data_IF_565123951162
#
_entry.id   IF_565123951162
#
_cell.length_a   1.000
_cell.length_b   1.000
_cell.length_c   1.000
_cell.angle_alpha   90.00
_cell.angle_beta   90.00
_cell.angle_gamma   90.00
#
_symmetry.space_group_name_H-M   'P 1'
#
loop_
_entity.id
_entity.type
_entity.pdbx_description
1 polymer ?
#
# COMPACT_ATOMS: atom_id res chain seq x y z
N UNK A 1 -67.16 48.27 -39.65
CA UNK A 1 -66.11 47.18 -39.52
C UNK A 1 -64.85 47.68 -39.53
N UNK A 2 -64.32 47.32 -38.45
CA UNK A 2 -63.76 46.91 -37.12
C UNK A 2 -63.17 47.24 -36.17
N UNK A 3 -63.16 48.42 -35.30
CA UNK A 3 -62.73 49.01 -34.39
C UNK A 3 -62.85 48.61 -33.45
N UNK A 4 -63.28 47.56 -33.00
CA UNK A 4 -63.82 46.55 -31.58
C UNK A 4 -62.77 45.51 -31.44
N UNK A 5 -62.13 44.67 -32.00
CA UNK A 5 -60.69 43.35 -31.18
C UNK A 5 -59.74 44.26 -30.45
N UNK A 6 -58.91 45.43 -31.01
CA UNK A 6 -58.04 45.85 -30.28
C UNK A 6 -58.31 46.23 -28.68
N UNK A 7 -59.09 46.78 -28.64
CA UNK A 7 -59.46 47.50 -27.04
C UNK A 7 -59.91 46.03 -25.96
N UNK A 8 -60.07 44.94 -26.67
CA UNK A 8 -60.31 43.40 -25.34
C UNK A 8 -58.89 43.05 -25.51
N UNK A 9 -57.76 43.05 -26.13
CA UNK A 9 -56.30 42.61 -25.86
C UNK A 9 -55.58 43.25 -24.85
N UNK A 10 -55.92 44.28 -24.78
CA UNK A 10 -55.54 45.69 -23.84
C UNK A 10 -56.05 45.10 -22.43
N UNK A 11 -57.39 44.80 -22.15
CA UNK A 11 -57.89 44.41 -20.85
C UNK A 11 -57.87 43.31 -20.13
N UNK A 12 -56.98 42.30 -21.15
CA UNK A 12 -56.60 40.93 -20.30
C UNK A 12 -54.86 40.76 -19.75
N UNK A 13 -54.27 41.81 -20.24
CA UNK A 13 -52.51 41.88 -19.96
C UNK A 13 -52.85 42.66 -18.62
N UNK A 14 -53.80 42.66 -17.50
CA UNK A 14 -53.90 43.52 -16.42
C UNK A 14 -54.21 42.53 -15.52
N UNK A 15 -54.73 41.35 -15.52
CA UNK A 15 -55.04 40.34 -14.77
C UNK A 15 -54.18 39.30 -14.21
N UNK A 16 -52.83 39.99 -14.10
CA UNK A 16 -51.66 38.74 -13.68
C UNK A 16 -51.19 39.17 -12.36
N UNK A 17 -51.86 37.81 -11.30
CA UNK A 17 -51.67 37.79 -10.51
C UNK A 17 -50.14 38.23 -10.19
N UNK A 18 -50.15 39.36 -9.17
CA UNK A 18 -48.55 39.13 -9.08
C UNK A 18 -48.00 38.66 -7.86
N UNK A 19 -47.28 37.35 -8.39
CA UNK A 19 -46.45 36.42 -6.92
C UNK A 19 -46.00 36.96 -6.21
N UNK A 20 -46.04 37.30 -4.48
CA UNK A 20 -45.78 37.50 -3.39
C UNK A 20 -44.13 37.09 -3.68
N UNK A 21 -42.93 38.09 -3.66
CA UNK A 21 -41.84 37.80 -3.82
C UNK A 21 -41.65 37.74 -2.02
N UNK A 22 -41.59 36.49 -1.55
CA UNK A 22 -41.30 36.56 -0.01
C UNK A 22 -40.69 36.85 0.42
N UNK A 23 -40.51 38.27 1.33
CA UNK A 23 -39.19 39.13 1.94
C UNK A 23 -38.40 37.90 2.34
N UNK A 24 -37.38 38.16 2.31
CA UNK A 24 -36.35 36.73 2.92
C UNK A 24 -36.54 37.59 4.31
N UNK A 25 -37.14 36.78 5.62
CA UNK A 25 -36.94 37.07 6.67
C UNK A 25 -35.39 36.59 7.25
N UNK A 26 -34.61 36.98 7.94
CA UNK A 26 -33.01 36.49 8.31
C UNK A 26 -32.86 35.02 9.37
N UNK A 27 -34.76 35.00 9.69
CA UNK A 27 -34.64 33.79 10.62
C UNK A 27 -36.02 32.52 9.84
N UNK A 28 -35.44 31.56 9.27
CA UNK A 28 -36.37 30.58 8.75
C UNK A 28 -37.57 30.00 9.82
N UNK A 29 -38.41 29.71 9.81
CA UNK A 29 -39.57 29.09 10.74
C UNK A 29 -39.67 27.58 10.37
N UNK A 30 -39.29 26.80 10.80
CA UNK A 30 -39.51 25.19 10.71
C UNK A 30 -40.40 24.58 12.44
N UNK A 31 -41.06 23.75 11.64
CA UNK A 31 -42.30 23.41 12.38
C UNK A 31 -41.52 21.69 12.90
N UNK A 32 -41.43 21.63 13.92
CA UNK A 32 -41.36 20.26 14.57
C UNK A 32 -42.78 19.81 15.23
N UNK A 33 -42.94 18.55 14.40
CA UNK A 33 -44.48 17.88 14.71
C UNK A 33 -44.13 16.25 14.59
N UNK A 34 -44.70 16.55 16.66
CA UNK A 34 -44.71 14.77 17.07
C UNK A 34 -46.12 14.49 17.11
N UNK A 35 -45.54 12.77 16.67
CA UNK A 35 -46.72 12.66 16.33
C UNK A 35 -47.48 11.49 17.83
N UNK A 36 -48.04 10.60 17.17
CA UNK A 36 -48.91 9.94 18.55
C UNK A 36 -47.93 8.38 18.95
N UNK A 37 -47.05 7.84 18.16
CA UNK A 37 -46.22 7.21 17.80
C UNK A 37 -44.83 7.40 18.76
N UNK A 38 -44.76 9.20 18.86
CA UNK A 38 -43.18 9.55 19.04
C UNK A 38 -42.61 10.20 17.81
N UNK A 39 -42.83 9.49 16.99
CA UNK A 39 -42.44 10.47 15.53
C UNK A 39 -41.90 11.38 15.88
N UNK A 40 -40.71 11.94 14.85
CA UNK A 40 -40.68 13.28 14.96
C UNK A 40 -40.49 13.82 13.40
N UNK A 41 -41.14 14.67 13.07
CA UNK A 41 -40.93 15.58 11.31
C UNK A 41 -40.40 16.75 11.38
N UNK A 42 -39.80 17.43 10.27
CA UNK A 42 -39.17 18.88 10.72
C UNK A 42 -40.34 19.04 8.99
N UNK A 43 -40.87 20.00 9.34
CA UNK A 43 -41.70 20.58 8.05
C UNK A 43 -41.59 21.91 7.87
N UNK A 44 -41.69 22.60 6.83
CA UNK A 44 -41.92 24.45 6.41
C UNK A 44 -43.14 24.45 6.41
N UNK A 45 -43.86 23.71 6.68
CA UNK A 45 -45.26 24.31 6.21
C UNK A 45 -46.13 23.79 8.48
N UNK A 46 -47.28 24.10 8.68
CA UNK A 46 -47.84 23.79 10.21
C UNK A 46 -48.04 22.50 9.92
N UNK A 47 -48.18 21.90 11.30
CA UNK A 47 -48.32 20.39 11.14
C UNK A 47 -49.80 19.88 11.08
N UNK A 48 -50.12 18.75 10.00
CA UNK A 48 -51.31 18.45 10.04
C UNK A 48 -52.19 17.48 11.06
N UNK A 49 -51.59 17.28 12.09
CA UNK A 49 -52.12 16.23 13.30
C UNK A 49 -50.69 16.49 14.51
N UNK A 50 -51.08 15.93 15.34
CA UNK A 50 -50.11 15.75 16.64
C UNK A 50 -49.71 17.29 17.67
N UNK A 51 -48.57 17.07 18.26
CA UNK A 51 -47.70 18.27 18.93
C UNK A 51 -46.96 19.08 18.36
N UNK A 52 -47.43 20.33 17.62
CA UNK A 52 -46.85 21.44 17.37
C UNK A 52 -45.36 21.70 18.30
N UNK A 53 -44.07 22.32 17.47
CA UNK A 53 -43.28 23.19 18.24
C UNK A 53 -43.02 23.97 17.29
N UNK A 54 -42.87 25.13 17.54
CA UNK A 54 -42.56 26.18 16.00
C UNK A 54 -41.01 26.90 16.94
N UNK A 55 -39.87 26.54 15.52
CA UNK A 55 -38.69 26.79 16.05
C UNK A 55 -37.68 28.02 14.93
N UNK A 56 -38.25 29.57 15.34
CA UNK A 56 -37.66 30.44 14.62
C UNK A 56 -35.72 30.19 14.41
N UNK A 57 -35.31 30.16 13.18
CA UNK A 57 -33.64 29.44 12.99
C UNK A 57 -33.39 30.71 12.03
N UNK A 58 -31.88 31.13 12.54
CA UNK A 58 -31.09 31.86 11.54
C UNK A 58 -30.91 31.25 10.13
N UNK A 59 -31.25 31.78 9.42
CA UNK A 59 -30.64 31.31 8.02
C UNK A 59 -29.52 31.51 7.57
N UNK A 60 -28.63 30.33 7.34
CA UNK A 60 -27.29 30.23 6.98
C UNK A 60 -27.16 31.73 5.77
N UNK A 61 -26.31 32.39 6.60
CA UNK A 61 -25.94 33.45 5.24
C UNK A 61 -24.28 32.85 4.52
N UNK A 62 -24.66 32.76 3.17
CA UNK A 62 -23.59 32.82 2.50
C UNK A 62 -22.49 33.53 2.56
N UNK A 63 -20.99 33.26 2.44
CA UNK A 63 -20.18 34.20 2.47
C UNK A 63 -20.32 34.98 1.82
N UNK A 64 -20.01 36.78 1.77
CA UNK A 64 -19.38 37.76 0.44
C UNK A 64 -18.50 36.74 -0.58
N UNK A 65 -18.83 37.61 -1.76
CA UNK A 65 -18.06 36.90 -2.99
C UNK A 65 -16.71 36.97 -2.57
N UNK A 66 -15.91 36.11 -2.42
CA UNK A 66 -14.72 36.58 -2.13
C UNK A 66 -13.73 36.77 -3.63
N UNK A 67 -12.85 37.56 -3.90
CA UNK A 67 -12.33 38.27 -5.13
C UNK A 67 -11.28 36.94 -5.21
N UNK A 68 -10.68 36.51 -5.92
CA UNK A 68 -9.93 35.93 -5.47
C UNK A 68 -8.94 36.96 -6.68
N UNK A 69 -8.16 37.07 -5.84
CA UNK A 69 -6.86 37.50 -6.35
C UNK A 69 -5.87 36.33 -7.36
N UNK A 70 -5.53 36.69 -8.08
CA UNK A 70 -4.77 36.06 -8.88
C UNK A 70 -2.97 36.13 -8.64
N UNK A 71 -2.55 36.37 -7.27
CA UNK A 71 -1.23 36.34 -7.10
C UNK A 71 -1.20 34.86 -7.05
N UNK A 72 -0.67 34.49 -7.95
CA UNK A 72 0.16 33.29 -8.68
C UNK A 72 1.26 33.63 -7.56
N UNK A 73 1.29 32.63 -6.34
CA UNK A 73 2.00 32.09 -5.79
C UNK A 73 3.45 31.67 -7.04
N UNK A 74 4.70 32.09 -6.94
CA UNK A 74 5.53 31.71 -8.14
C UNK A 74 5.77 30.10 -7.97
N UNK A 75 5.54 29.17 -8.97
CA UNK A 75 5.52 28.00 -8.58
C UNK A 75 6.74 27.27 -7.49
N UNK A 76 6.59 26.49 -6.78
CA UNK A 76 8.16 26.03 -6.20
C UNK A 76 8.98 25.25 -6.76
N UNK A 77 10.52 26.06 -7.22
CA UNK A 77 11.39 25.29 -8.04
C UNK A 77 11.49 24.00 -7.59
N UNK A 78 11.74 23.06 -8.69
CA UNK A 78 11.62 21.40 -8.31
C UNK A 78 13.34 21.56 -7.09
N UNK A 79 13.08 20.53 -6.17
CA UNK A 79 13.79 20.27 -5.67
C UNK A 79 14.92 19.83 -5.54
N UNK A 80 16.25 20.05 -5.47
CA UNK A 80 17.20 18.81 -5.71
C UNK A 80 17.10 17.21 -5.96
N UNK A 81 17.59 16.60 -6.95
CA UNK A 81 17.47 15.15 -6.99
C UNK A 81 18.04 15.00 -5.93
N UNK A 82 17.50 13.83 -5.04
CA UNK A 82 18.87 13.35 -4.44
C UNK A 82 19.84 12.20 -4.68
N UNK A 83 20.86 12.26 -4.43
CA UNK A 83 22.01 11.43 -4.95
C UNK A 83 21.28 9.93 -5.06
N UNK A 84 21.85 9.62 -6.48
CA UNK A 84 21.52 7.47 -6.49
C UNK A 84 22.51 6.79 -5.69
N UNK A 85 21.42 5.91 -4.77
CA UNK A 85 22.20 5.35 -4.22
C UNK A 85 22.82 3.82 -4.99
N UNK A 86 24.40 3.85 -4.79
CA UNK A 86 24.95 3.12 -5.01
C UNK A 86 24.93 1.84 -4.66
N UNK A 87 24.56 0.92 -4.84
CA UNK A 87 23.83 -0.56 -4.63
C UNK A 87 25.18 -1.50 -4.93
N UNK A 88 25.88 -1.92 -3.92
CA UNK A 88 27.13 -3.21 -3.37
C UNK A 88 26.52 -4.34 -3.49
N UNK A 89 26.66 -5.12 -4.63
CA UNK A 89 26.33 -6.81 -4.07
C UNK A 89 28.12 -7.40 -3.63
N UNK A 90 27.59 -7.77 -2.75
CA UNK A 90 28.95 -8.87 -2.02
C UNK A 90 28.85 -9.84 -2.49
N UNK A 91 29.16 -10.37 -3.69
CA UNK A 91 29.12 -12.63 -3.35
C UNK A 91 30.22 -12.96 -2.41
N UNK A 92 29.45 -13.80 -1.36
CA UNK A 92 30.17 -14.73 -0.47
C UNK A 92 30.58 -15.79 -1.40
N UNK A 93 31.92 -16.58 -1.46
CA UNK A 93 31.84 -17.57 -1.86
C UNK A 93 31.62 -18.71 -0.83
N UNK A 94 30.45 -19.74 -1.15
CA UNK A 94 29.64 -20.76 -0.66
C UNK A 94 31.15 -21.88 0.21
N UNK A 95 31.57 -22.20 1.19
CA UNK A 95 32.49 -23.11 1.98
C UNK A 95 32.11 -24.34 1.12
N UNK A 96 33.78 -25.05 0.30
CA UNK A 96 33.52 -26.02 -0.31
C UNK A 96 33.97 -27.29 0.83
N UNK A 97 33.17 -28.44 -0.33
CA UNK A 97 32.78 -29.36 0.63
C UNK A 97 34.31 -30.07 0.84
N UNK A 98 34.43 -30.95 1.88
CA UNK A 98 35.16 -31.70 1.84
C UNK A 98 35.19 -33.01 2.87
N UNK A 99 35.85 -34.20 2.15
CA UNK A 99 35.65 -35.40 2.79
C UNK A 99 36.27 -36.11 3.64
N UNK A 100 35.46 -36.53 4.78
CA UNK A 100 36.21 -37.40 5.81
C UNK A 100 37.11 -38.86 5.35
N UNK A 101 38.09 -39.18 5.13
CA UNK A 101 38.83 -40.20 4.86
C UNK A 101 39.63 -40.81 6.28
N UNK A 102 39.38 -42.55 5.59
CA UNK A 102 39.99 -43.45 7.02
C UNK A 102 41.10 -44.17 6.40
N UNK A 103 42.03 -43.92 6.99
CA UNK A 103 43.77 -44.64 6.90
C UNK A 103 43.27 -45.91 7.09
N UNK A 104 44.36 -47.01 6.44
CA UNK A 104 43.92 -48.27 6.78
C UNK A 104 44.67 -48.90 8.18
N UNK A 105 45.47 -47.22 8.89
CA UNK A 105 45.60 -47.80 10.42
C UNK A 105 44.63 -47.59 11.35
N UNK A 106 43.79 -46.84 10.68
CA UNK A 106 42.45 -46.24 11.61
C UNK A 106 42.42 -45.10 11.72
N UNK A 107 43.28 -44.33 11.60
CA UNK A 107 43.41 -42.75 11.50
C UNK A 107 42.45 -42.04 10.68
N UNK A 108 41.64 -40.96 10.99
CA UNK A 108 40.71 -39.85 10.27
C UNK A 108 40.95 -39.00 10.03
N UNK A 109 41.43 -38.36 8.51
CA UNK A 109 41.71 -36.99 7.88
C UNK A 109 40.79 -36.45 7.17
N UNK A 110 40.98 -35.30 6.95
CA UNK A 110 40.15 -34.71 6.13
C UNK A 110 40.98 -34.08 4.80
N UNK A 111 39.93 -34.36 3.50
CA UNK A 111 40.56 -34.16 2.21
C UNK A 111 39.91 -33.32 1.41
N UNK A 112 40.04 -32.84 0.66
CA UNK A 112 39.40 -32.02 -0.52
C UNK A 112 39.04 -32.94 -1.40
N UNK A 113 39.40 -33.76 -1.93
CA UNK A 113 39.34 -35.49 -2.71
C UNK A 113 38.76 -36.56 -2.25
N UNK A 114 37.62 -37.10 -2.62
CA UNK A 114 37.50 -38.21 -2.32
C UNK A 114 37.95 -40.02 -2.52
N UNK A 115 39.15 -39.49 -2.85
CA UNK A 115 40.45 -40.63 -3.54
C UNK A 115 41.27 -40.64 -2.23
N UNK A 116 41.07 -39.59 -1.19
CA UNK A 116 42.53 -39.85 -0.32
C UNK A 116 43.77 -39.55 -0.78
N UNK A 117 44.68 -39.72 0.52
CA UNK A 117 45.78 -39.42 0.36
C UNK A 117 46.67 -40.59 -0.38
N UNK A 118 47.44 -40.99 -1.25
CA UNK A 118 48.29 -41.96 -1.94
C UNK A 118 49.20 -42.24 -0.97
N UNK A 119 49.35 -43.40 -0.52
CA UNK A 119 50.40 -44.41 0.17
C UNK A 119 51.19 -45.24 -0.52
N UNK A 120 52.44 -45.39 -0.96
CA UNK A 120 53.30 -46.37 -1.62
C UNK A 120 53.07 -47.86 -0.49
N UNK A 121 52.82 -48.68 -1.16
CA UNK A 121 51.94 -50.13 -0.57
C UNK A 121 53.13 -51.15 -1.33
N UNK A 122 53.87 -51.82 -0.70
CA UNK A 122 54.46 -53.05 -1.16
C UNK A 122 53.55 -53.65 -1.91
N UNK A 123 54.43 -54.17 -2.98
CA UNK A 123 53.46 -54.78 -4.29
C UNK A 123 52.80 -56.31 -4.13
N UNK A 124 53.16 -56.79 -2.50
CA UNK A 124 52.70 -58.27 -2.11
C UNK A 124 51.76 -57.71 -1.36
N UNK A 125 51.28 -56.88 -0.89
CA UNK A 125 49.95 -56.60 -0.36
C UNK A 125 48.72 -56.73 -1.07
N UNK A 126 48.63 -56.09 -2.41
CA UNK A 126 48.00 -56.08 -3.08
C UNK A 126 48.19 -57.09 -4.03
N UNK A 127 49.05 -57.82 -4.69
CA UNK A 127 49.17 -59.39 -5.46
C UNK A 127 49.44 -59.99 -5.00
N UNK A 128 48.65 -61.35 -5.22
CA UNK A 128 49.16 -62.97 -4.65
C UNK A 128 50.13 -63.09 -5.57
N UNK A 129 51.63 -63.09 -5.40
CA UNK A 129 52.34 -63.87 -6.46
C UNK A 129 52.35 -65.07 -5.95
N UNK A 130 52.93 -65.43 -6.82
CA UNK A 130 52.94 -67.24 -6.54
C UNK A 130 54.50 -67.73 -6.40
N UNK A 131 55.32 -66.92 -5.75
CA UNK A 131 56.88 -67.00 -5.61
C UNK A 131 56.67 -68.07 -3.62
N UNK A 132 57.90 -69.00 -3.53
CA UNK A 132 57.74 -69.59 -2.40
C UNK A 132 58.89 -68.77 -1.46
N UNK A 133 58.34 -68.16 -0.07
CA UNK A 133 59.03 -67.27 0.96
C UNK A 133 60.27 -67.02 0.98
N UNK A 134 60.76 -66.16 0.45
CA UNK A 134 61.89 -65.48 0.42
C UNK A 134 62.46 -65.08 1.54
N UNK A 135 63.83 -64.83 1.95
CA UNK A 135 63.82 -64.49 3.53
C UNK A 135 63.26 -63.03 3.63
N UNK A 136 62.60 -62.54 4.74
CA UNK A 136 62.17 -61.87 5.56
C UNK A 136 63.66 -60.14 5.66
N UNK A 137 62.88 -59.59 4.81
CA UNK A 137 64.26 -58.11 5.13
C UNK A 137 63.82 -58.05 6.65
N UNK A 138 64.91 -57.29 7.22
CA UNK A 138 65.19 -56.90 8.69
C UNK A 138 64.23 -55.90 9.06
N UNK A 139 63.32 -55.73 9.76
CA UNK A 139 62.44 -54.76 10.24
C UNK A 139 63.19 -53.39 10.57
N UNK A 140 63.36 -52.61 9.90
CA UNK A 140 64.39 -51.37 10.11
C UNK A 140 64.40 -50.08 9.33
N UNK A 141 63.86 -49.07 8.99
CA UNK A 141 64.30 -48.15 8.45
C UNK A 141 62.74 -46.91 7.94
N UNK A 142 62.21 -46.43 8.45
CA UNK A 142 61.52 -45.64 8.36
C UNK A 142 62.42 -44.66 7.43
N UNK A 143 61.77 -43.93 6.44
CA UNK A 143 63.25 -42.91 5.19
C UNK A 143 62.55 -41.94 5.82
N UNK A 144 63.59 -41.04 5.80
CA UNK A 144 63.33 -39.31 6.49
C UNK A 144 62.46 -38.67 5.53
N UNK A 145 61.49 -37.55 6.49
CA UNK A 145 60.78 -36.53 6.07
C UNK A 145 61.21 -35.62 4.68
#
# INVERSE_FOLDING_TARGET
>A
MTLRPALWLSLLTLLSPAVPAAAQSDNVRVYRCVGSNGAVSLQDAPCREGRQEIRDLQRPRDPAPQVVRSDRTPEPMPAPRAPEREVRYVHVQPPQPMYECTTSDGDTYVSDSNEGNPRWVPIWTEAYLPYPPGPRPPSGGYPPS
#
